data_IF_479765348523
#
_entry.id   IF_479765348523
#
_cell.length_a   1.000
_cell.length_b   1.000
_cell.length_c   1.000
_cell.angle_alpha   90.00
_cell.angle_beta   90.00
_cell.angle_gamma   90.00
#
_symmetry.space_group_name_H-M   'P 1'
#
loop_
_entity.id
_entity.type
_entity.pdbx_description
1 polymer ?
#
# COMPACT_ATOMS: atom_id res chain seq x y z
N UNK A 1 -13.65 -7.61 10.27
CA UNK A 1 -12.26 -7.49 11.42
C UNK A 1 -10.91 -7.18 10.90
N UNK A 2 -10.18 -5.79 11.01
CA UNK A 2 -9.37 -5.65 10.19
C UNK A 2 -7.82 -5.89 11.49
N UNK A 3 -6.93 -6.96 10.85
CA UNK A 3 -5.88 -7.63 11.89
C UNK A 3 -5.37 -6.50 12.21
N UNK A 4 -4.82 -5.97 10.91
CA UNK A 4 -3.58 -4.82 11.28
C UNK A 4 -3.80 -3.65 12.16
N UNK A 5 -5.13 -3.45 11.77
CA UNK A 5 -5.54 -2.33 12.27
C UNK A 5 -5.44 -2.77 14.20
N UNK A 6 -5.58 -4.05 14.61
CA UNK A 6 -5.79 -4.45 15.91
C UNK A 6 -4.50 -4.25 16.58
N UNK A 7 -3.43 -4.38 15.33
CA UNK A 7 -1.99 -4.45 16.13
C UNK A 7 -1.77 -2.86 17.33
N UNK A 8 -2.39 -1.82 16.83
CA UNK A 8 -2.72 -0.99 18.11
C UNK A 8 -2.83 -1.14 19.60
N UNK A 9 -3.33 -2.51 19.59
CA UNK A 9 -3.91 -3.11 20.80
C UNK A 9 -2.81 -3.86 21.56
N UNK A 10 -2.23 -3.38 22.60
CA UNK A 10 -0.78 -3.89 23.22
C UNK A 10 -1.17 -5.27 23.47
N UNK A 11 -2.49 -5.75 24.03
CA UNK A 11 -2.94 -7.36 23.99
C UNK A 11 -2.58 -8.30 23.01
N UNK A 12 -3.56 -7.45 22.01
CA UNK A 12 -3.42 -8.08 20.48
C UNK A 12 -2.08 -8.57 20.15
N UNK A 13 -0.88 -7.29 20.34
CA UNK A 13 0.75 -7.23 19.66
C UNK A 13 1.28 -7.85 20.85
N UNK A 14 0.75 -8.55 22.30
CA UNK A 14 1.34 -9.16 22.94
C UNK A 14 2.48 -10.83 22.26
N UNK A 15 3.81 -10.38 23.41
CA UNK A 15 4.06 -12.22 23.06
C UNK A 15 3.28 -13.61 23.46
N UNK A 16 2.34 -13.83 23.79
CA UNK A 16 1.13 -14.49 24.09
C UNK A 16 0.39 -14.58 23.00
N UNK A 17 -0.26 -13.61 22.12
CA UNK A 17 -1.50 -13.71 21.42
C UNK A 17 -0.31 -14.23 19.97
N UNK A 18 1.59 -14.02 19.34
CA UNK A 18 1.86 -13.88 18.46
C UNK A 18 2.04 -15.82 18.79
N UNK A 19 1.95 -16.31 19.85
CA UNK A 19 2.00 -18.08 19.85
C UNK A 19 0.91 -18.39 18.94
N UNK A 20 -0.33 -18.00 19.13
CA UNK A 20 -1.92 -18.23 19.19
C UNK A 20 -1.36 -18.65 17.55
N UNK A 21 -1.07 -17.54 16.13
CA UNK A 21 -1.13 -18.74 15.42
C UNK A 21 0.43 -17.81 14.42
N UNK A 22 0.56 -18.77 13.00
CA UNK A 22 1.53 -18.34 12.62
C UNK A 22 1.52 -17.10 11.71
N UNK A 23 -0.07 -16.68 11.71
CA UNK A 23 -0.26 -15.44 11.27
C UNK A 23 -0.12 -14.23 11.74
N UNK A 24 -0.46 -14.49 13.04
CA UNK A 24 -0.16 -13.47 13.62
C UNK A 24 0.99 -13.55 14.10
N UNK A 25 2.04 -14.45 14.49
CA UNK A 25 3.63 -14.20 14.48
C UNK A 25 4.25 -12.96 13.51
N UNK A 26 3.45 -13.48 12.20
CA UNK A 26 3.88 -13.10 10.89
C UNK A 26 3.57 -11.69 10.88
N UNK A 27 2.36 -11.25 11.13
CA UNK A 27 1.77 -9.67 11.60
C UNK A 27 2.36 -9.35 12.33
N UNK A 28 2.65 -9.26 13.53
CA UNK A 28 3.14 -8.70 14.59
C UNK A 28 4.73 -8.65 13.96
N UNK A 29 5.58 -9.25 13.31
CA UNK A 29 6.57 -9.42 12.77
C UNK A 29 6.84 -8.25 12.07
N UNK A 30 6.13 -7.99 10.62
CA UNK A 30 6.48 -7.50 9.71
C UNK A 30 5.32 -6.67 9.12
N UNK A 31 4.23 -6.18 9.81
CA UNK A 31 3.48 -5.37 9.46
C UNK A 31 2.95 -3.84 10.57
N UNK A 32 4.10 -3.87 11.28
CA UNK A 32 3.96 -2.57 12.29
C UNK A 32 4.24 -1.40 10.84
N UNK A 33 5.42 -1.60 10.10
CA UNK A 33 5.70 -0.40 9.31
C UNK A 33 4.87 0.36 8.97
N UNK A 34 3.58 -0.61 8.45
CA UNK A 34 2.56 0.34 7.84
C UNK A 34 1.65 0.80 8.99
N UNK A 35 1.30 0.28 10.02
CA UNK A 35 0.35 0.73 11.04
C UNK A 35 1.22 1.97 11.36
N UNK A 36 2.61 2.36 11.56
CA UNK A 36 3.27 3.21 12.60
C UNK A 36 3.22 4.24 11.10
N UNK A 37 3.21 4.08 10.00
CA UNK A 37 3.06 5.38 9.27
C UNK A 37 1.82 5.63 9.00
N UNK A 38 0.98 4.56 9.19
CA UNK A 38 -0.86 5.62 9.36
C UNK A 38 -0.73 6.22 10.85
N UNK A 39 -0.10 5.99 11.98
CA UNK A 39 -0.32 6.34 12.62
C UNK A 39 -0.24 7.90 13.21
N UNK A 40 1.57 7.88 12.27
CA UNK A 40 2.27 9.24 12.24
C UNK A 40 1.30 10.04 11.18
N UNK A 41 0.92 9.55 9.85
CA UNK A 41 0.09 10.19 9.22
C UNK A 41 -1.27 10.87 9.57
N UNK A 42 -1.94 10.12 10.44
CA UNK A 42 -3.30 10.17 11.34
C UNK A 42 -2.91 11.27 12.63
N UNK A 43 -2.06 11.31 12.88
CA UNK A 43 -1.61 12.39 14.00
C UNK A 43 -1.47 13.67 13.06
N UNK A 44 -1.07 13.56 12.43
CA UNK A 44 -0.34 14.70 11.74
C UNK A 44 -1.18 15.17 10.79
N UNK A 45 -2.65 14.81 10.91
CA UNK A 45 -3.95 15.01 10.50
C UNK A 45 -4.72 14.25 9.27
N UNK A 46 -3.78 13.76 8.36
CA UNK A 46 -4.25 12.85 7.04
C UNK A 46 -4.42 13.84 6.14
N UNK A 47 -3.44 14.90 5.87
CA UNK A 47 -3.69 15.78 4.61
C UNK A 47 -2.45 15.83 3.47
N UNK A 48 -1.25 15.55 4.81
CA UNK A 48 -0.17 15.36 4.11
C UNK A 48 0.25 14.06 3.25
N UNK A 49 0.83 14.32 2.03
CA UNK A 49 0.96 12.88 1.35
C UNK A 49 2.13 12.13 2.01
N UNK A 50 2.23 10.54 1.60
CA UNK A 50 2.67 9.91 2.30
C UNK A 50 3.97 9.61 1.09
N UNK A 51 5.18 9.40 1.36
CA UNK A 51 6.96 9.10 0.56
C UNK A 51 6.69 7.39 0.70
N UNK A 52 7.05 6.98 -0.05
CA UNK A 52 7.48 5.61 -0.04
C UNK A 52 8.76 5.43 -0.80
N UNK A 53 9.64 5.03 0.47
CA UNK A 53 11.35 4.91 -0.70
C UNK A 53 11.52 3.28 -0.44
N UNK A 54 12.00 2.69 -1.65
CA UNK A 54 12.91 1.37 -1.24
C UNK A 54 13.81 1.85 -1.24
N UNK A 55 15.31 0.75 -1.17
CA UNK A 55 16.83 0.83 -1.39
C UNK A 55 17.12 1.30 -3.31
N UNK A 56 16.39 1.22 -3.54
CA UNK A 56 16.72 1.64 -5.33
C UNK A 56 15.89 2.69 -5.01
N UNK A 57 17.23 3.88 -5.69
CA UNK A 57 16.03 5.70 -5.71
C UNK A 57 15.48 5.58 -6.88
N UNK A 58 15.17 4.92 -7.87
CA UNK A 58 14.38 5.33 -9.01
C UNK A 58 12.49 4.82 -8.43
N UNK A 59 12.76 3.80 -7.04
CA UNK A 59 11.42 3.63 -6.53
C UNK A 59 10.54 4.54 -5.66
N UNK A 60 11.17 5.42 -5.29
CA UNK A 60 10.62 6.60 -4.45
C UNK A 60 9.67 7.02 -5.73
N UNK A 61 8.03 6.98 -4.22
CA UNK A 61 7.18 7.60 -4.88
C UNK A 61 6.34 7.95 -3.70
N UNK A 62 5.05 9.10 -4.07
CA UNK A 62 4.46 10.02 -3.44
C UNK A 62 2.97 9.57 -3.36
N UNK A 63 1.74 9.20 -2.57
CA UNK A 63 0.82 8.70 -2.29
C UNK A 63 0.04 9.87 -1.47
N UNK A 64 -1.35 10.32 -2.65
CA UNK A 64 -2.16 10.86 -1.43
C UNK A 64 -3.32 9.82 -1.24
N UNK A 65 -3.86 9.51 0.12
CA UNK A 65 -4.51 8.64 0.52
C UNK A 65 -5.51 9.40 0.95
N UNK A 66 -6.81 9.16 0.08
CA UNK A 66 -8.36 9.51 0.01
C UNK A 66 -8.27 10.59 0.49
N UNK A 67 -7.85 11.91 -0.15
CA UNK A 67 -7.88 13.18 -0.48
C UNK A 67 -10.09 13.71 0.02
N UNK A 68 -10.68 12.61 -0.68
CA UNK A 68 -11.85 12.95 -0.45
C UNK A 68 -13.01 12.33 0.76
N UNK A 69 -12.02 11.76 1.15
CA UNK A 69 -12.29 11.50 2.81
C UNK A 69 -13.66 10.54 2.35
N UNK A 70 -13.36 9.76 1.72
CA UNK A 70 -14.21 8.62 1.44
C UNK A 70 -14.57 7.55 2.00
N UNK A 71 -13.42 7.02 2.96
CA UNK A 71 -13.44 5.58 2.92
C UNK A 71 -13.00 5.78 4.80
N UNK A 72 -13.13 4.39 5.67
CA UNK A 72 -13.17 4.23 6.44
C UNK A 72 -11.49 4.59 6.82
N UNK A 73 -11.17 4.13 8.37
CA UNK A 73 -9.65 4.63 8.80
C UNK A 73 -9.21 2.97 8.76
N UNK A 74 -9.90 1.76 8.51
CA UNK A 74 -9.11 0.76 8.49
C UNK A 74 -8.81 0.75 7.22
N UNK A 75 -10.12 1.02 6.19
CA UNK A 75 -9.24 1.32 4.27
C UNK A 75 -8.40 1.70 3.92
N UNK A 76 -8.44 3.57 4.48
CA UNK A 76 -7.06 3.96 4.57
C UNK A 76 -5.96 3.69 4.51
N UNK A 77 -5.83 2.87 5.89
CA UNK A 77 -4.73 1.92 6.41
C UNK A 77 -4.60 0.53 5.52
N UNK A 78 -5.59 -0.05 5.09
CA UNK A 78 -4.99 -0.86 3.83
C UNK A 78 -4.65 -0.20 2.53
N UNK A 79 -5.31 1.05 2.09
CA UNK A 79 -4.47 1.13 1.12
C UNK A 79 -2.81 1.22 1.48
N UNK A 80 -2.57 2.52 2.01
CA UNK A 80 -1.13 2.17 2.82
C UNK A 80 -0.66 1.09 3.04
N UNK A 81 -1.07 0.19 3.54
CA UNK A 81 -0.30 -1.36 3.26
C UNK A 81 0.08 -1.89 2.35
N UNK A 82 -0.82 -1.55 1.19
CA UNK A 82 -0.72 -2.01 -0.22
C UNK A 82 0.31 -1.14 -0.88
N UNK A 83 0.46 0.10 -0.51
CA UNK A 83 1.86 0.67 -0.87
C UNK A 83 3.25 0.61 -0.41
N UNK A 84 2.70 0.09 0.89
CA UNK A 84 4.26 -0.84 1.96
C UNK A 84 4.55 -1.99 1.36
N UNK A 85 3.79 -2.54 1.00
CA UNK A 85 3.98 -3.95 0.15
C UNK A 85 4.45 -4.00 -1.17
N UNK A 86 4.38 -3.15 -1.67
CA UNK A 86 4.95 -2.55 -3.24
C UNK A 86 5.97 -2.47 -3.09
N UNK A 87 6.19 -1.22 -2.09
CA UNK A 87 7.50 -0.92 -1.37
C UNK A 87 8.99 -2.40 -1.03
N UNK A 88 8.02 -3.32 0.26
CA UNK A 88 8.90 -4.51 0.35
C UNK A 88 8.86 -5.20 -0.98
N UNK A 89 7.88 -5.43 -1.50
CA UNK A 89 8.40 -6.52 -2.68
C UNK A 89 9.13 -6.09 -3.80
N UNK A 90 9.72 -4.33 -3.84
CA UNK A 90 10.50 -3.81 -4.51
C UNK A 90 12.16 -3.88 -4.19
N UNK A 91 12.11 -4.28 -2.98
CA UNK A 91 13.44 -4.52 -2.15
C UNK A 91 14.09 -5.48 -2.20
N UNK A 92 13.75 -6.82 -2.83
CA UNK A 92 14.14 -8.16 -2.89
C UNK A 92 15.24 -7.67 -3.72
N UNK A 93 16.55 -8.48 -3.42
CA UNK A 93 17.93 -8.64 -4.25
C UNK A 93 17.63 -9.35 -5.80
N UNK A 94 16.79 -10.49 -5.68
CA UNK A 94 16.63 -11.06 -7.08
C UNK A 94 15.56 -10.16 -8.04
N UNK A 95 14.88 -9.46 -7.47
CA UNK A 95 13.79 -8.62 -8.16
C UNK A 95 15.05 -7.26 -9.26
N UNK A 96 15.74 -6.79 -8.25
CA UNK A 96 16.35 -5.80 -8.29
C UNK A 96 16.99 -5.06 -10.25
N UNK A 97 18.10 -6.29 -10.77
CA UNK A 97 17.96 -6.15 -11.74
C UNK A 97 17.08 -5.77 -13.27
N UNK A 98 16.05 -6.85 -12.89
CA UNK A 98 15.03 -6.94 -13.63
C UNK A 98 14.05 -5.49 -13.58
N UNK A 99 13.53 -4.92 -12.33
CA UNK A 99 13.15 -3.36 -12.08
C UNK A 99 14.44 -2.42 -12.84
N UNK A 100 15.74 -2.44 -12.72
CA UNK A 100 16.46 -1.75 -13.15
C UNK A 100 16.39 -1.88 -14.73
N UNK A 101 16.96 -3.01 -15.33
CA UNK A 101 16.22 -2.80 -16.61
C UNK A 101 15.20 -2.89 -17.16
N UNK A 102 14.14 -2.40 -16.80
CA UNK A 102 12.90 -2.33 -16.60
C UNK A 102 11.94 -3.25 -17.28
N UNK A 103 12.22 -4.58 -17.46
CA UNK A 103 11.93 -6.12 -17.59
C UNK A 103 10.33 -6.51 -17.00
N UNK A 104 10.42 -5.63 -15.90
CA UNK A 104 8.93 -6.44 -15.05
C UNK A 104 8.90 -4.41 -14.19
N UNK A 105 7.53 -4.59 -13.78
CA UNK A 105 6.90 -3.44 -12.94
C UNK A 105 6.48 -4.24 -12.22
N UNK A 106 5.67 -3.36 -11.22
CA UNK A 106 4.98 -3.73 -9.70
C UNK A 106 3.94 -3.02 -9.92
N UNK A 107 2.98 -3.55 -9.98
CA UNK A 107 1.50 -2.65 -10.06
C UNK A 107 0.65 -2.84 -8.62
N UNK A 108 0.39 -1.51 -7.83
CA UNK A 108 -1.01 -1.87 -6.77
C UNK A 108 -1.89 -1.68 -7.05
N UNK A 109 -2.88 -2.74 -6.68
CA UNK A 109 -4.42 -3.11 -6.70
C UNK A 109 -4.95 -3.06 -5.46
N UNK A 110 -5.86 -1.92 -5.11
CA UNK A 110 -6.12 -2.19 -3.89
C UNK A 110 -8.30 -2.82 -4.06
N UNK A 111 -8.66 -3.37 -3.54
CA UNK A 111 -10.36 -3.83 -3.68
C UNK A 111 -10.90 -3.25 -2.69
N UNK A 112 -11.93 -2.82 -2.68
CA UNK A 112 -13.13 -2.53 -2.01
C UNK A 112 -14.16 -3.59 -1.74
N UNK A 113 -13.71 -3.86 -0.61
CA UNK A 113 -14.98 -5.75 -0.23
C UNK A 113 -16.16 -4.97 -0.04
N UNK A 114 -17.14 -4.17 0.00
CA UNK A 114 -18.00 -3.64 0.30
C UNK A 114 -18.70 -3.08 -0.67
N UNK A 115 -18.49 -2.72 -2.21
CA UNK A 115 -18.75 -2.23 -3.38
C UNK A 115 -18.41 -3.29 -3.89
N UNK A 116 -17.42 -3.37 -4.32
CA UNK A 116 -16.60 -5.04 -5.31
C UNK A 116 -15.96 -3.46 -6.21
N UNK A 117 -15.62 -2.58 -6.09
CA UNK A 117 -15.00 -1.90 -6.95
C UNK A 117 -13.58 -2.37 -6.70
N UNK A 118 -12.29 -1.80 -8.12
CA UNK A 118 -11.22 -2.60 -8.02
C UNK A 118 -10.29 -0.75 -8.16
N UNK A 119 -9.54 -0.38 -7.25
CA UNK A 119 -8.82 0.80 -7.52
C UNK A 119 -6.91 0.28 -8.01
N UNK A 120 -6.81 0.88 -9.14
CA UNK A 120 -5.53 0.63 -8.90
C UNK A 120 -4.54 1.73 -9.04
N UNK A 121 -3.33 2.27 -7.97
CA UNK A 121 -2.50 3.14 -7.81
C UNK A 121 -1.73 3.94 -9.58
N UNK A 122 -2.29 5.38 -9.57
CA UNK A 122 -1.64 5.50 -10.26
C UNK A 122 -0.54 6.50 -10.50
N UNK A 123 0.64 6.14 -11.10
CA UNK A 123 1.77 7.08 -10.58
C UNK A 123 1.51 8.61 -11.44
N UNK A 124 1.01 8.48 -11.88
CA UNK A 124 0.48 9.98 -12.67
C UNK A 124 0.14 10.84 -11.77
N UNK A 125 -1.29 10.48 -11.38
CA UNK A 125 -1.66 10.83 -10.43
C UNK A 125 -2.00 10.95 -8.87
N UNK A 126 -0.58 10.13 -8.35
CA UNK A 126 -0.24 9.66 -7.06
C UNK A 126 -1.22 9.31 -6.41
N UNK A 127 -2.31 8.50 -6.48
CA UNK A 127 -3.64 8.26 -5.78
C UNK A 127 -4.27 6.93 -6.52
N UNK A 128 -4.82 6.42 -5.58
CA UNK A 128 -5.87 5.31 -6.18
C UNK A 128 -6.88 6.00 -6.85
N UNK A 129 -6.88 5.31 -8.29
CA UNK A 129 -8.14 5.50 -8.99
C UNK A 129 -8.89 4.11 -9.49
N UNK A 130 -10.80 4.43 -9.28
CA UNK A 130 -11.07 3.50 -9.59
C UNK A 130 -10.70 3.15 -11.08
N UNK A 131 -10.95 1.58 -11.42
CA UNK A 131 -11.15 0.86 -12.74
C UNK A 131 -12.37 0.43 -12.89
N UNK A 132 -12.48 1.54 -13.79
CA UNK A 132 -14.36 1.45 -14.82
C UNK A 132 -14.12 1.46 -16.08
N UNK A 133 -15.13 0.99 -16.85
CA UNK A 133 -15.13 1.78 -18.56
C UNK A 133 -14.18 2.91 -18.44
N UNK A 134 -14.64 3.96 -18.28
CA UNK A 134 -14.43 5.46 -18.13
C UNK A 134 -12.72 5.50 -18.30
N UNK A 135 -12.12 4.99 -16.96
CA UNK A 135 -10.88 5.14 -16.70
C UNK A 135 -9.87 4.12 -16.98
N UNK A 136 -10.15 2.89 -17.61
CA UNK A 136 -9.45 1.48 -18.03
C UNK A 136 -8.55 2.09 -18.72
N UNK A 137 -8.92 2.68 -20.26
CA UNK A 137 -8.03 3.09 -21.46
C UNK A 137 -7.09 4.18 -20.76
N UNK A 138 -7.38 5.14 -20.06
CA UNK A 138 -6.14 5.90 -19.60
C UNK A 138 -5.70 5.34 -18.85
N UNK A 139 -5.35 4.52 -18.30
CA UNK A 139 -4.76 3.69 -17.33
C UNK A 139 -4.15 3.11 -17.82
N UNK A 140 -4.53 2.32 -18.88
CA UNK A 140 -3.46 1.23 -19.80
C UNK A 140 -2.56 2.23 -20.80
N UNK A 141 -2.70 3.41 -20.68
CA UNK A 141 -1.92 4.51 -22.01
C UNK A 141 -0.96 4.70 -20.54
N UNK A 142 -1.39 5.00 -19.65
CA UNK A 142 -0.34 5.33 -18.33
C UNK A 142 0.65 4.40 -18.13
N UNK A 143 0.17 3.11 -18.36
CA UNK A 143 0.86 1.73 -18.19
C UNK A 143 2.32 1.77 -19.24
N UNK A 144 1.73 1.26 -20.28
CA UNK A 144 2.44 1.60 -21.71
C UNK A 144 3.17 3.10 -21.42
N UNK A 145 3.02 4.24 -21.47
CA UNK A 145 3.91 5.04 -21.32
C UNK A 145 4.94 5.12 -20.23
N UNK A 146 5.06 4.84 -19.14
CA UNK A 146 5.57 4.33 -18.07
C UNK A 146 6.57 3.27 -17.90
N UNK A 147 5.86 2.13 -18.16
CA UNK A 147 6.79 0.78 -18.33
C UNK A 147 6.93 0.49 -19.59
N UNK A 148 7.01 1.05 -20.82
CA UNK A 148 7.68 0.41 -22.42
C UNK A 148 8.79 1.31 -22.55
#
# INVERSE_FOLDING_TARGET
MNLLYQLRDPDFASKLNRRLSPLRSWLCTHANTSLERFQEWRDAGMKDPLIFSSETPLRRFVAYIDEEQKFALEDKLSQINTLQQMSNIASYGFLKARLESHDLHIHALWFDIYTGDIYYFSRGAKRFLPVDEDTVDRLSEEVRRFYS
#
